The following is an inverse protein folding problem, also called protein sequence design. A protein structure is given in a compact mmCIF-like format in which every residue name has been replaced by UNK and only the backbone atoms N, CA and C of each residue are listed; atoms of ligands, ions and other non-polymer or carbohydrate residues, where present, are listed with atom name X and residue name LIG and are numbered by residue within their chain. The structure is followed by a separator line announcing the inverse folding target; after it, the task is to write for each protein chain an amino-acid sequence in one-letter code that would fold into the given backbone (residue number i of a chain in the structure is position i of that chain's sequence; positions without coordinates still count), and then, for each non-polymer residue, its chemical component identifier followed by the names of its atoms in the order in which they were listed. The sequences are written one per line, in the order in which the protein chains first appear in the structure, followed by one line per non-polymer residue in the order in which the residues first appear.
data_IF_759086981694
#
_entry.id   IF_759086981694
#
_cell.length_a   1.000
_cell.length_b   1.000
_cell.length_c   1.000
_cell.angle_alpha   90.00
_cell.angle_beta   90.00
_cell.angle_gamma   90.00
#
_symmetry.space_group_name_H-M   'P 1'
#
loop_
_entity.id
_entity.type
_entity.pdbx_description
1 polymer ?
#
# COMPACT_ATOMS: atom_id res chain seq x y z
N UNK A 1 -21.07 -4.65 -3.73
CA UNK A 1 -19.79 -3.54 -3.67
C UNK A 1 -18.97 -4.23 -2.41
N UNK A 2 -20.09 -4.89 -1.29
CA UNK A 2 -19.40 -5.30 -0.17
C UNK A 2 -18.56 -6.27 -0.20
N UNK A 3 -18.43 -7.01 -1.00
CA UNK A 3 -17.25 -7.99 -1.54
C UNK A 3 -15.72 -7.72 -2.17
N UNK A 4 -16.00 -6.53 -2.94
CA UNK A 4 -15.10 -6.31 -3.61
C UNK A 4 -14.32 -5.37 -2.27
N UNK A 5 -14.87 -3.97 -1.57
CA UNK A 5 -14.08 -4.06 -0.15
C UNK A 5 -13.37 -4.88 0.85
N UNK A 6 -14.06 -6.37 0.57
CA UNK A 6 -13.07 -6.87 1.31
C UNK A 6 -12.04 -7.98 0.38
N UNK A 7 -12.04 -8.22 -0.76
CA UNK A 7 -11.18 -8.19 -1.68
C UNK A 7 -9.77 -7.28 -1.52
N UNK A 8 -10.46 -6.10 -1.27
CA UNK A 8 -9.55 -5.21 -1.12
C UNK A 8 -8.69 -5.10 0.31
N UNK A 9 -9.78 -5.35 1.19
CA UNK A 9 -9.25 -5.87 2.06
C UNK A 9 -8.12 -6.46 2.86
N UNK A 10 -8.37 -7.56 2.16
CA UNK A 10 -7.20 -9.03 2.04
C UNK A 10 -6.05 -8.26 0.83
N UNK A 11 -6.28 -7.59 -0.35
CA UNK A 11 -5.16 -7.54 -0.87
C UNK A 11 -4.35 -6.45 -0.28
N UNK A 12 -4.76 -5.66 1.00
CA UNK A 12 -3.72 -4.65 1.66
C UNK A 12 -2.98 -5.36 2.26
N UNK A 13 -3.35 -6.39 2.92
CA UNK A 13 -2.86 -7.08 4.24
C UNK A 13 -2.37 -7.97 3.63
N UNK A 14 -2.48 -8.60 1.81
CA UNK A 14 -0.95 -9.47 1.31
C UNK A 14 0.13 -8.43 0.82
N UNK A 15 -0.23 -7.27 0.37
CA UNK A 15 0.53 -6.42 0.33
C UNK A 15 1.02 -5.71 1.23
N UNK A 16 0.84 -5.61 2.96
CA UNK A 16 1.59 -5.45 4.55
C UNK A 16 2.59 -6.61 3.78
N UNK A 17 1.93 -7.66 4.10
CA UNK A 17 3.18 -9.03 4.15
C UNK A 17 4.01 -8.94 3.68
N UNK A 18 4.01 -9.37 1.94
CA UNK A 18 4.53 -9.19 0.94
C UNK A 18 6.41 -7.97 0.94
N UNK A 19 5.01 -6.65 1.48
CA UNK A 19 6.03 -5.75 1.58
C UNK A 19 7.07 -6.02 2.91
N UNK A 20 6.82 -6.63 4.00
CA UNK A 20 7.36 -6.90 5.20
C UNK A 20 8.46 -7.63 4.60
N UNK A 21 7.81 -8.75 4.32
CA UNK A 21 9.04 -10.10 3.38
C UNK A 21 10.03 -9.56 2.86
N UNK A 22 9.71 -8.66 1.64
CA UNK A 22 10.96 -8.42 0.49
C UNK A 22 11.50 -7.06 1.34
N UNK A 23 11.10 -6.98 2.44
CA UNK A 23 12.74 -5.88 3.17
C UNK A 23 13.94 -7.00 3.34
N UNK A 24 13.51 -8.21 3.35
CA UNK A 24 14.39 -9.17 3.96
C UNK A 24 15.76 -9.24 2.61
N UNK A 25 15.25 -9.12 1.77
CA UNK A 25 16.06 -9.67 0.43
C UNK A 25 17.20 -8.38 -0.27
N UNK A 26 16.43 -6.88 0.06
CA UNK A 26 17.32 -5.81 -0.36
C UNK A 26 17.95 -5.58 0.86
N UNK A 27 17.56 -5.72 2.32
CA UNK A 27 18.51 -5.05 3.56
C UNK A 27 19.71 -5.98 3.36
N UNK A 28 19.38 -7.35 3.19
CA UNK A 28 20.83 -8.29 3.43
C UNK A 28 21.78 -7.76 2.38
N UNK A 29 21.41 -7.17 1.54
CA UNK A 29 22.68 -6.83 0.38
C UNK A 29 23.70 -5.97 1.46
N UNK A 30 24.93 -6.43 0.78
CA UNK A 30 25.90 -5.70 1.34
C UNK A 30 25.97 -4.10 1.11
N UNK A 31 25.88 -3.96 0.11
CA UNK A 31 25.58 -2.20 -0.66
C UNK A 31 24.62 -1.92 0.45
N UNK A 32 23.81 -2.11 0.68
CA UNK A 32 22.70 -1.58 1.81
C UNK A 32 22.75 -1.60 2.97
N UNK A 33 23.88 -2.32 3.70
CA UNK A 33 24.35 -2.78 5.16
C UNK A 33 25.14 -1.37 5.25
N UNK A 34 26.12 -0.88 4.12
CA UNK A 34 27.21 -0.15 3.79
C UNK A 34 26.79 1.25 3.57
N UNK A 35 25.67 1.62 3.45
CA UNK A 35 25.07 2.63 3.67
C UNK A 35 25.14 3.66 4.94
N UNK A 36 25.53 4.96 4.69
CA UNK A 36 25.80 5.72 5.80
C UNK A 36 24.30 5.61 7.00
N UNK A 37 24.72 5.88 8.38
CA UNK A 37 23.66 5.18 9.28
C UNK A 37 22.44 6.08 8.99
N UNK A 38 22.27 7.52 8.75
CA UNK A 38 20.94 8.09 8.38
C UNK A 38 20.28 7.71 7.15
N UNK A 39 20.32 7.31 6.04
CA UNK A 39 20.00 6.44 5.06
C UNK A 39 19.85 4.93 5.35
N UNK A 40 20.92 4.00 6.39
CA UNK A 40 20.50 2.89 6.58
C UNK A 40 19.38 3.31 7.52
N UNK A 41 18.76 4.40 8.62
CA UNK A 41 18.44 3.95 9.51
C UNK A 41 16.36 4.24 8.89
N UNK A 42 16.34 5.71 7.80
CA UNK A 42 15.52 6.14 7.52
C UNK A 42 15.00 5.08 6.39
N UNK A 43 15.75 4.50 5.81
CA UNK A 43 15.10 3.90 4.44
C UNK A 43 14.49 2.08 5.15
N UNK A 44 15.49 2.10 6.74
CA UNK A 44 14.69 0.61 6.78
C UNK A 44 13.28 0.87 7.79
N UNK A 45 13.24 1.71 8.51
CA UNK A 45 12.20 2.28 8.96
C UNK A 45 11.09 2.81 8.15
N UNK A 46 11.31 3.52 7.49
CA UNK A 46 10.33 4.01 5.88
C UNK A 46 9.77 2.93 5.56
N UNK A 47 10.10 1.78 5.69
CA UNK A 47 9.95 0.61 4.45
C UNK A 47 8.95 -0.40 5.66
N UNK A 48 9.50 -0.53 6.84
CA UNK A 48 8.00 -1.04 8.17
C UNK A 48 7.22 -0.18 8.33
N UNK A 49 7.29 0.80 8.35
CA UNK A 49 6.11 2.11 8.34
C UNK A 49 5.00 1.80 7.89
N UNK A 50 5.52 1.77 6.02
CA UNK A 50 5.09 1.09 5.06
C UNK A 50 4.54 -0.22 5.10
N UNK A 51 4.86 -1.14 5.85
CA UNK A 51 3.80 -2.17 5.71
C UNK A 51 2.83 -1.92 7.00
N UNK A 52 3.27 -1.01 8.15
CA UNK A 52 1.95 -1.00 9.29
C UNK A 52 0.96 0.34 8.17
N UNK A 53 1.41 1.06 7.41
CA UNK A 53 0.27 1.60 6.64
C UNK A 53 -0.93 0.88 5.61
N UNK A 54 -0.12 -0.12 4.81
CA UNK A 54 -0.81 -1.37 4.39
C UNK A 54 -1.96 -1.69 5.09
N UNK A 55 -1.65 -2.13 6.75
CA UNK A 55 -2.25 -2.88 7.66
C UNK A 55 -3.38 -1.62 7.84
N UNK A 56 -3.19 -0.70 8.16
CA UNK A 56 -4.35 0.43 8.32
C UNK A 56 -5.37 0.62 6.89
N UNK A 57 -4.84 0.46 5.84
CA UNK A 57 -5.19 0.66 4.35
C UNK A 57 -6.39 -0.74 4.17
N UNK A 58 -6.20 -2.14 5.27
CA UNK A 58 -6.54 -3.54 5.00
C UNK A 58 -7.82 -3.19 5.72
N UNK A 59 -7.85 -2.83 7.51
CA UNK A 59 -8.57 -2.28 8.56
C UNK A 59 -9.55 -1.56 7.99
N UNK A 60 -9.33 0.11 6.93
CA UNK A 60 -10.38 0.49 6.82
C UNK A 60 -11.00 0.06 5.54
N UNK A 61 -10.53 -0.65 4.59
CA UNK A 61 -11.32 -0.94 3.63
C UNK A 61 -12.72 -2.42 4.33
N UNK A 62 -11.59 -3.17 5.42
CA UNK A 62 -12.93 -3.74 5.98
C UNK A 62 -13.92 -3.01 7.35
N UNK A 63 -13.68 -1.81 7.52
CA UNK A 63 -14.77 -1.33 8.11
C UNK A 63 -15.67 -0.88 6.83
N UNK A 64 -14.91 -0.21 5.90
CA UNK A 64 -15.99 -0.24 4.51
C UNK A 64 -17.53 -1.25 4.56
N UNK A 65 -16.15 -2.53 4.07
CA UNK A 65 -17.24 -3.80 3.84
C UNK A 65 -18.08 -3.97 5.37
N UNK A 66 -18.18 -3.52 6.17
CA UNK A 66 -19.61 -3.94 7.34
C UNK A 66 -20.17 -2.78 6.91
N UNK A 67 -19.55 -1.66 6.79
CA UNK A 67 -20.71 -0.43 6.95
C UNK A 67 -20.20 0.48 5.67
N UNK A 68 -20.68 -0.32 4.03
CA UNK A 68 -20.62 0.76 2.76
C UNK A 68 -21.19 2.45 3.07
N UNK A 69 -22.16 2.28 3.86
CA UNK A 69 -22.59 3.65 4.37
C UNK A 69 -21.36 4.84 4.74
N UNK A 70 -20.40 4.96 5.04
CA UNK A 70 -19.33 5.40 5.19
C UNK A 70 -18.62 6.36 4.64
N UNK A 71 -18.43 5.19 2.68
CA UNK A 71 -18.21 6.11 1.83
C UNK A 71 -18.96 7.00 0.88
N UNK A 72 -19.91 7.18 1.65
CA UNK A 72 -20.86 8.60 1.46
C UNK A 72 -20.22 9.93 2.08
N UNK A 73 -19.75 9.83 3.22
CA UNK A 73 -18.71 10.96 3.72
C UNK A 73 -17.68 11.66 2.60
N UNK A 74 -17.56 12.48 2.65
CA UNK A 74 -16.45 13.34 1.73
C UNK A 74 -15.07 12.75 2.36
N UNK A 75 -14.66 12.91 3.63
CA UNK A 75 -13.73 12.37 4.30
C UNK A 75 -13.21 10.68 3.98
N UNK A 76 -14.30 9.86 4.01
CA UNK A 76 -13.90 8.60 3.99
C UNK A 76 -13.29 8.06 2.65
N UNK A 77 -14.36 9.01 1.47
CA UNK A 77 -14.03 9.33 -0.21
C UNK A 77 -12.80 9.84 -0.42
N UNK A 78 -12.46 10.81 0.35
CA UNK A 78 -10.72 11.52 0.43
C UNK A 78 -10.34 10.46 0.79
N UNK A 79 -9.92 9.89 2.23
CA UNK A 79 -9.12 8.75 2.82
C UNK A 79 -9.01 7.57 0.93
N UNK A 80 -9.94 7.37 0.83
CA UNK A 80 -9.64 5.82 -0.15
C UNK A 80 -8.94 6.95 -1.87
N UNK A 81 -9.72 7.98 -1.88
CA UNK A 81 -8.58 8.70 -3.03
C UNK A 81 -7.20 9.25 -2.58
N UNK A 82 -6.59 9.26 -1.11
CA UNK A 82 -5.42 9.59 -1.37
C UNK A 82 -4.81 8.10 -1.06
N UNK A 83 -5.43 7.17 -0.81
CA UNK A 83 -4.60 6.18 -0.73
C UNK A 83 -4.40 5.46 -2.21
N UNK A 84 -5.27 5.55 -3.17
CA UNK A 84 -5.26 5.44 -4.37
C UNK A 84 -4.11 5.86 -5.17
N UNK A 85 -3.83 7.61 -4.61
CA UNK A 85 -3.06 8.29 -5.02
C UNK A 85 -1.53 8.11 -4.40
N UNK A 86 -1.07 7.31 -3.83
CA UNK A 86 0.22 6.90 -3.16
C UNK A 86 0.52 6.08 -3.61
N UNK A 87 -0.55 4.68 -4.14
CA UNK A 87 0.04 3.79 -5.25
C UNK A 87 0.26 4.23 -6.33
N UNK A 88 -0.38 5.29 -6.85
CA UNK A 88 -0.09 5.22 -8.62
C UNK A 88 1.45 5.78 -8.71
N UNK A 89 1.20 7.51 -7.60
CA UNK A 89 2.72 7.91 -7.82
C UNK A 89 3.80 7.08 -7.39
N UNK A 90 3.84 5.95 -5.98
CA UNK A 90 4.80 5.31 -6.34
C UNK A 90 4.99 4.60 -7.06
N UNK A 91 4.18 3.54 -7.70
CA UNK A 91 4.21 2.92 -8.85
C UNK A 91 4.97 3.67 -9.90
N UNK A 92 4.64 4.52 -10.68
CA UNK A 92 5.19 5.36 -11.03
C UNK A 92 6.80 6.10 -11.02
N UNK A 93 7.04 6.11 -9.72
CA UNK A 93 8.26 6.07 -9.48
C UNK A 93 9.01 5.03 -9.56
N UNK A 94 8.57 3.70 -9.02
CA UNK A 94 9.13 2.25 -9.21
C UNK A 94 9.18 2.48 -10.49
N UNK A 95 8.63 2.05 -11.70
CA UNK A 95 8.98 2.61 -12.63
C UNK A 95 10.43 3.05 -13.58
N UNK A 96 10.25 4.31 -13.00
CA UNK A 96 11.36 4.94 -13.33
C UNK A 96 12.79 4.72 -12.57
N UNK A 97 12.97 4.06 -11.46
CA UNK A 97 13.85 3.32 -11.36
C UNK A 97 14.24 1.79 -11.55
N UNK A 98 13.32 1.23 -12.29
CA UNK A 98 13.60 -0.18 -12.57
C UNK A 98 12.93 -1.07 -11.74
N UNK A 99 11.95 -1.00 -10.49
CA UNK A 99 12.04 -1.64 -9.53
C UNK A 99 10.35 -2.01 -9.97
N UNK A 100 9.96 -3.01 -11.23
CA UNK A 100 9.01 -3.31 -11.79
C UNK A 100 8.07 -4.68 -11.08
N UNK A 101 8.79 -5.01 -9.94
CA UNK A 101 7.63 -5.86 -8.86
C UNK A 101 7.03 -5.04 -8.61
N UNK A 102 7.60 -4.18 -7.53
CA UNK A 102 6.91 -3.23 -6.43
C UNK A 102 5.76 -2.24 -7.63
N UNK A 103 6.05 -1.95 -9.14
CA UNK A 103 5.09 -0.94 -9.75
C UNK A 103 3.83 -1.90 -9.54
N UNK A 104 4.39 -3.31 -9.97
CA UNK A 104 2.76 -3.96 -10.40
C UNK A 104 1.90 -4.31 -9.55
N UNK A 105 2.83 -4.43 -8.10
CA UNK A 105 1.86 -4.64 -6.49
C UNK A 105 1.31 -3.49 -6.56
N UNK A 106 1.85 -2.79 -6.30
CA UNK A 106 1.00 -1.21 -6.09
C UNK A 106 -0.07 -0.56 -7.14
N UNK A 107 0.21 -0.73 -8.52
CA UNK A 107 -0.64 -0.60 -9.58
C UNK A 107 -2.00 -1.87 -8.96
N UNK A 108 -1.59 -2.78 -8.80
CA UNK A 108 -3.27 -3.64 -8.89
C UNK A 108 -3.67 -3.06 -7.53
N UNK A 109 -3.40 -2.81 -6.41
CA UNK A 109 -3.89 -2.49 -5.36
C UNK A 109 -4.16 -1.48 -5.39
N UNK A 110 -3.95 -0.27 -6.37
CA UNK A 110 -4.07 1.28 -6.41
C UNK A 110 -5.32 0.82 -7.41
N UNK A 111 -5.62 -0.15 -8.36
CA UNK A 111 -6.32 -0.13 -9.08
C UNK A 111 -7.98 -0.57 -8.87
N UNK A 112 -7.22 -1.88 -7.65
CA UNK A 112 -8.69 -2.37 -6.48
C UNK A 112 -9.35 -1.16 -5.96
N UNK A 113 -8.28 -0.38 -5.03
CA UNK A 113 -8.93 0.59 -4.28
C UNK A 113 -10.06 1.78 -4.93
N UNK A 114 -9.56 2.20 -5.98
CA UNK A 114 -10.06 2.91 -6.78
C UNK A 114 -11.56 2.20 -7.11
N UNK A 115 -11.37 1.23 -8.12
CA UNK A 115 -12.75 0.14 -8.33
C UNK A 115 -13.82 -0.18 -7.13
N UNK A 116 -12.74 -0.30 -5.63
CA UNK A 116 -14.22 -0.76 -5.00
C UNK A 116 -14.42 0.29 -3.61
N UNK A 117 -13.73 1.54 -3.86
CA UNK A 117 -14.28 2.92 -3.05
C UNK A 117 -15.07 3.49 -3.95
N UNK A 118 -15.25 4.03 -5.30
CA UNK A 118 -15.69 5.04 -6.18
C UNK A 118 -16.97 4.26 -6.81
N UNK A 119 -17.27 2.74 -6.91
CA UNK A 119 -17.93 1.85 -7.30
C UNK A 119 -18.98 2.17 -6.07
N UNK A 120 -18.82 2.56 -4.86
CA UNK A 120 -19.92 2.45 -3.88
C UNK A 120 -20.71 3.67 -4.01
#
# INVERSE_FOLDING_TARGET
MTKALQLTSAGWLLISLGHTASAKDWQENAKFQTLPRIAYACAKAGWYQGSGFFIMNALINYAWSRNPGLLRDPVHKAIAGVMMAIMWVSGWWYIKNGVAGNAVAVGVIGALQGYSAFSV
#
